data_IF_394132955341
#
_entry.id   IF_394132955341
#
_cell.length_a   1.000
_cell.length_b   1.000
_cell.length_c   1.000
_cell.angle_alpha   90.00
_cell.angle_beta   90.00
_cell.angle_gamma   90.00
#
_symmetry.space_group_name_H-M   'P 1'
#
loop_
_entity.id
_entity.type
_entity.pdbx_description
1 polymer ?
#
# COMPACT_ATOMS: atom_id res chain seq x y z
N UNK A 1 18.13 1.07 14.06
CA UNK A 1 17.83 1.29 12.69
C UNK A 1 16.07 0.54 12.75
N UNK A 2 15.03 1.69 12.30
CA UNK A 2 13.91 1.13 12.34
C UNK A 2 14.07 0.36 10.94
N UNK A 3 12.92 -0.79 10.70
CA UNK A 3 12.69 -1.27 9.55
C UNK A 3 11.72 -0.15 8.66
N UNK A 4 11.80 -0.85 7.31
CA UNK A 4 11.29 -0.06 6.37
C UNK A 4 10.06 -0.21 5.60
N UNK A 5 8.81 -0.01 6.23
CA UNK A 5 7.84 -0.35 5.67
C UNK A 5 6.98 0.32 4.63
N UNK A 6 6.71 -0.29 3.35
CA UNK A 6 6.20 0.36 2.58
C UNK A 6 4.44 0.19 2.37
N UNK A 7 4.01 0.71 2.62
CA UNK A 7 2.37 1.10 3.22
C UNK A 7 1.72 1.71 1.72
N UNK A 8 0.70 0.44 1.29
CA UNK A 8 0.43 0.49 0.16
C UNK A 8 -1.05 1.24 -0.11
N UNK A 9 -1.95 1.56 -1.39
CA UNK A 9 -2.86 1.97 -1.24
C UNK A 9 -4.43 2.23 -0.76
N UNK A 10 -4.23 0.44 -0.65
CA UNK A 10 -5.32 0.11 0.57
C UNK A 10 -5.51 0.13 1.90
N UNK A 11 -4.29 0.63 2.80
CA UNK A 11 -4.13 1.83 3.84
C UNK A 11 -4.49 2.64 3.92
N UNK A 12 -3.79 3.62 2.93
CA UNK A 12 -4.11 4.63 2.95
C UNK A 12 -5.76 5.12 2.54
N UNK A 13 -6.63 4.07 1.73
CA UNK A 13 -7.91 4.47 1.33
C UNK A 13 -8.84 3.89 2.94
N UNK A 14 -8.60 3.13 3.85
CA UNK A 14 -9.17 2.87 5.01
C UNK A 14 -8.90 4.11 5.89
N UNK A 15 -7.31 4.44 6.05
CA UNK A 15 -7.40 5.32 6.42
C UNK A 15 -8.33 6.69 6.34
N UNK A 16 -8.55 7.03 5.16
CA UNK A 16 -9.26 8.53 4.36
C UNK A 16 -10.66 8.63 4.54
N UNK A 17 -11.26 7.01 4.02
CA UNK A 17 -12.75 6.77 4.22
C UNK A 17 -13.61 7.45 4.85
N UNK A 18 -14.77 7.85 4.33
CA UNK A 18 -15.85 7.80 5.56
C UNK A 18 -15.75 7.04 6.08
N UNK A 19 -16.25 7.03 7.60
CA UNK A 19 -16.41 5.94 8.31
C UNK A 19 -17.85 4.89 7.47
N UNK A 20 -17.42 4.00 7.58
CA UNK A 20 -18.31 3.03 7.15
C UNK A 20 -19.61 2.26 8.01
N UNK A 21 -20.70 2.07 7.57
CA UNK A 21 -21.65 1.41 8.21
C UNK A 21 -21.79 0.40 8.60
N UNK A 22 -20.59 -0.17 7.93
CA UNK A 22 -20.97 -1.73 7.88
C UNK A 22 -19.40 -2.04 8.70
N UNK A 23 -19.59 -2.99 9.90
CA UNK A 23 -19.13 -3.18 10.59
C UNK A 23 -17.55 -3.92 10.71
N UNK A 24 -17.62 -4.73 9.37
CA UNK A 24 -16.44 -5.49 9.52
C UNK A 24 -15.46 -4.26 8.71
N UNK A 25 -16.17 -3.27 7.31
CA UNK A 25 -14.99 -2.21 7.15
C UNK A 25 -14.73 -1.20 8.34
N UNK A 26 -15.96 -0.88 9.18
CA UNK A 26 -15.35 -0.18 10.01
C UNK A 26 -14.53 -0.53 11.33
N UNK A 27 -14.00 -1.85 10.98
CA UNK A 27 -13.24 -2.40 12.31
C UNK A 27 -12.04 -2.59 11.57
N UNK A 28 -12.06 -2.29 9.86
CA UNK A 28 -10.73 -2.56 8.97
C UNK A 28 -10.21 -1.11 9.31
N UNK A 29 -10.92 0.11 9.30
CA UNK A 29 -10.39 1.49 9.30
C UNK A 29 -10.15 2.01 10.70
N UNK A 30 -10.86 1.41 11.94
CA UNK A 30 -10.33 1.07 13.34
C UNK A 30 -8.67 0.88 13.43
N UNK A 31 -8.60 -0.21 12.83
CA UNK A 31 -7.58 -1.46 13.23
C UNK A 31 -6.34 0.03 12.44
N UNK A 32 -6.43 0.58 11.56
CA UNK A 32 -5.30 0.95 10.21
C UNK A 32 -5.46 2.45 10.66
N UNK A 33 -6.10 2.81 11.49
CA UNK A 33 -6.10 4.25 12.05
C UNK A 33 -5.15 4.31 13.51
N UNK A 34 -5.18 3.24 14.06
CA UNK A 34 -4.35 2.66 15.38
C UNK A 34 -3.46 2.08 14.83
N UNK A 35 -3.17 1.68 13.89
CA UNK A 35 -1.56 1.39 13.18
C UNK A 35 -0.63 2.62 12.78
N UNK A 36 -1.57 3.41 11.97
CA UNK A 36 -1.37 4.75 11.82
C UNK A 36 -0.94 6.16 13.06
N UNK A 37 -1.56 5.52 13.78
CA UNK A 37 -1.04 6.68 15.18
C UNK A 37 -0.29 6.32 16.22
N UNK A 38 -0.11 4.69 16.25
CA UNK A 38 0.72 4.52 17.46
C UNK A 38 1.58 3.45 16.88
N UNK A 39 1.78 2.92 15.97
CA UNK A 39 2.55 2.05 15.57
C UNK A 39 3.84 2.53 14.34
N UNK A 40 3.35 3.66 13.74
CA UNK A 40 3.68 4.87 12.49
C UNK A 40 5.51 5.02 12.91
N UNK A 41 5.18 5.51 14.07
CA UNK A 41 6.80 6.16 14.33
C UNK A 41 7.68 4.75 15.04
N UNK A 42 7.62 3.82 14.92
CA UNK A 42 8.14 2.62 15.06
C UNK A 42 8.96 1.96 13.91
N UNK A 43 8.70 2.97 12.91
CA UNK A 43 8.74 1.97 11.14
C UNK A 43 9.30 3.50 10.48
N UNK A 44 10.69 3.27 9.20
CA UNK A 44 10.23 4.49 8.47
C UNK A 44 9.55 3.91 7.04
N UNK A 45 8.20 4.72 7.56
CA UNK A 45 7.42 4.97 6.48
C UNK A 45 8.12 5.16 4.86
N UNK A 46 7.57 4.08 3.64
CA UNK A 46 7.65 4.61 2.45
C UNK A 46 6.70 4.66 1.50
N UNK A 47 6.49 5.22 0.35
CA UNK A 47 5.36 4.76 -0.36
C UNK A 47 6.28 5.07 -1.95
N UNK A 48 5.85 4.41 -2.65
CA UNK A 48 6.10 4.44 -4.68
C UNK A 48 4.78 5.31 -5.53
N UNK A 49 5.50 5.83 -6.62
CA UNK A 49 4.79 6.70 -7.50
C UNK A 49 3.62 5.77 -7.75
N UNK A 50 3.29 4.36 -7.62
CA UNK A 50 2.35 3.49 -8.12
C UNK A 50 1.38 4.04 -6.71
N UNK A 51 1.77 4.04 -5.97
CA UNK A 51 0.86 4.49 -4.54
C UNK A 51 0.21 5.96 -5.06
N UNK A 52 1.21 6.91 -5.32
CA UNK A 52 0.65 7.97 -5.32
C UNK A 52 -0.36 8.09 -6.59
N UNK A 53 -0.01 7.42 -7.95
CA UNK A 53 -0.97 7.13 -8.91
C UNK A 53 -1.91 6.47 -8.39
N UNK A 54 -2.64 5.72 -7.93
CA UNK A 54 -3.55 4.68 -7.38
C UNK A 54 -4.32 6.10 -6.34
N UNK A 55 -3.89 6.60 -5.60
CA UNK A 55 -4.52 7.30 -4.53
C UNK A 55 -4.99 8.84 -5.07
N UNK A 56 -4.62 8.98 -6.35
CA UNK A 56 -4.66 10.27 -6.98
C UNK A 56 -5.73 9.86 -8.11
N UNK A 57 -6.71 8.86 -8.13
CA UNK A 57 -7.51 8.92 -8.88
C UNK A 57 -8.94 9.05 -8.81
N UNK A 58 -9.54 8.95 -9.41
CA UNK A 58 -11.59 8.34 -8.67
C UNK A 58 -11.71 9.68 -7.95
N UNK A 59 -12.66 10.39 -7.23
CA UNK A 59 -13.16 11.09 -6.43
C UNK A 59 -12.43 12.54 -6.30
N UNK A 60 -12.56 13.70 -6.74
CA UNK A 60 -11.23 14.62 -6.58
C UNK A 60 -11.10 14.68 -4.70
N UNK A 61 -12.05 14.91 -4.05
CA UNK A 61 -12.77 15.51 -2.58
C UNK A 61 -11.64 14.25 -2.00
N UNK A 62 -11.97 12.80 -2.71
CA UNK A 62 -11.41 11.58 -2.05
C UNK A 62 -10.20 11.43 -1.86
N UNK A 63 -9.75 11.69 -3.26
CA UNK A 63 -8.42 11.85 -3.89
C UNK A 63 -7.19 12.93 -3.20
N UNK A 64 -7.73 14.32 -2.97
CA UNK A 64 -7.27 15.13 -1.80
C UNK A 64 -6.59 14.40 -0.26
N UNK A 65 -7.77 14.22 0.04
CA UNK A 65 -7.55 13.92 1.40
C UNK A 65 -6.50 12.14 1.70
N UNK A 66 -6.12 11.14 0.38
CA UNK A 66 -5.30 10.64 0.47
C UNK A 66 -4.20 10.84 0.02
N UNK A 67 -4.13 12.05 -0.32
CA UNK A 67 -2.80 13.08 -0.81
C UNK A 67 -2.04 13.44 0.12
N UNK A 68 -2.94 13.95 0.99
CA UNK A 68 -2.67 15.53 2.26
C UNK A 68 -2.53 13.90 3.03
N UNK A 69 -2.63 12.63 3.43
CA UNK A 69 -2.00 11.80 4.38
C UNK A 69 -0.45 11.67 4.34
N UNK A 70 -0.23 11.20 3.32
CA UNK A 70 1.27 11.00 2.64
C UNK A 70 2.32 12.39 2.46
N UNK A 71 1.43 13.20 2.57
CA UNK A 71 2.62 14.41 2.55
C UNK A 71 3.79 13.87 3.34
N UNK A 72 5.07 14.35 3.22
CA UNK A 72 6.22 14.19 3.64
C UNK A 72 6.81 12.57 4.06
N UNK A 73 5.85 11.35 3.32
CA UNK A 73 6.36 10.43 3.12
C UNK A 73 7.14 10.17 2.14
N UNK A 74 8.69 9.64 2.43
CA UNK A 74 8.95 9.36 1.07
C UNK A 74 9.01 8.66 0.08
N UNK A 75 9.59 9.03 -0.73
CA UNK A 75 8.81 8.48 -2.40
C UNK A 75 10.35 7.15 -2.25
N UNK A 76 10.03 5.89 -2.66
CA UNK A 76 11.40 5.11 -3.64
C UNK A 76 11.20 5.36 -4.99
N UNK A 77 11.91 5.14 -5.54
CA UNK A 77 13.16 5.44 -6.72
C UNK A 77 12.49 4.13 -7.59
N UNK A 78 11.18 4.26 -8.24
CA UNK A 78 10.40 2.65 -9.35
C UNK A 78 11.27 2.82 -10.45
N UNK A 79 12.57 3.54 -11.03
CA UNK A 79 13.20 3.63 -12.35
C UNK A 79 14.29 2.57 -12.23
N UNK A 80 14.63 1.36 -11.59
CA UNK A 80 15.08 0.61 -11.98
C UNK A 80 14.46 -0.91 -12.73
N UNK A 81 15.10 -1.38 -13.61
CA UNK A 81 14.34 -2.09 -14.68
C UNK A 81 14.27 -3.08 -14.00
N UNK A 82 14.79 -3.94 -12.92
CA UNK A 82 14.69 -4.77 -11.94
C UNK A 82 12.96 -5.18 -11.84
N UNK A 83 12.51 -3.70 -11.20
CA UNK A 83 11.27 -3.49 -10.74
C UNK A 83 10.07 -4.65 -11.67
N UNK A 84 10.28 -3.59 -13.06
CA UNK A 84 8.96 -4.18 -14.35
C UNK A 84 9.14 -5.49 -14.49
N UNK A 85 10.52 -5.86 -14.66
CA UNK A 85 10.88 -7.03 -14.95
C UNK A 85 10.19 -8.43 -13.98
N UNK A 86 10.63 -7.82 -12.36
CA UNK A 86 9.67 -8.89 -11.82
C UNK A 86 8.67 -8.60 -11.38
N UNK A 87 7.91 -7.51 -11.48
CA UNK A 87 6.35 -7.51 -11.42
C UNK A 87 5.98 -7.94 -13.19
N UNK A 88 6.48 -8.21 -13.87
CA UNK A 88 5.83 -9.10 -15.11
C UNK A 88 6.01 -10.32 -14.88
N UNK A 89 7.27 -11.18 -14.34
CA UNK A 89 7.42 -12.42 -13.92
C UNK A 89 6.12 -12.83 -13.20
N UNK A 90 6.22 -11.87 -12.20
CA UNK A 90 4.78 -12.36 -11.08
C UNK A 90 3.13 -12.24 -11.86
N UNK A 91 3.22 -11.55 -12.61
CA UNK A 91 1.94 -11.68 -13.41
C UNK A 91 1.97 -13.03 -14.31
N UNK A 92 3.34 -12.94 -14.99
CA UNK A 92 3.10 -14.37 -15.77
C UNK A 92 2.89 -15.30 -15.21
N UNK A 93 3.40 -15.94 -14.00
CA UNK A 93 2.61 -16.72 -13.45
C UNK A 93 1.71 -16.94 -12.50
N UNK A 94 1.18 -16.13 -12.76
CA UNK A 94 -0.08 -16.35 -11.20
C UNK A 94 -1.31 -16.50 -12.02
N UNK A 95 -1.69 -16.23 -13.58
CA UNK A 95 -3.01 -16.62 -14.16
C UNK A 95 -3.91 -15.37 -14.02
N UNK A 96 -3.66 -14.29 -13.07
CA UNK A 96 -4.42 -13.28 -12.31
C UNK A 96 -4.69 -12.60 -14.07
N UNK A 97 -5.69 -11.89 -13.75
CA UNK A 97 -6.62 -10.67 -14.57
C UNK A 97 -4.78 -9.59 -14.17
N UNK A 98 -5.40 -8.39 -15.55
CA UNK A 98 -4.69 -7.21 -14.74
C UNK A 98 -4.84 -6.34 -13.81
N UNK A 99 -5.50 -6.33 -13.18
CA UNK A 99 -5.45 -6.10 -11.55
C UNK A 99 -4.45 -6.26 -10.92
N UNK A 100 -3.51 -7.88 -11.03
CA UNK A 100 -2.69 -7.97 -10.28
C UNK A 100 -1.43 -7.26 -10.45
N UNK A 101 -1.57 -6.38 -11.87
CA UNK A 101 -0.76 -5.58 -12.19
C UNK A 101 -0.10 -4.39 -11.10
N UNK A 102 -1.07 -3.78 -10.68
CA UNK A 102 -0.54 -3.00 -9.38
C UNK A 102 -0.12 -3.71 -8.43
N UNK A 103 -0.39 -4.85 -7.56
CA UNK A 103 -0.29 -5.65 -6.87
C UNK A 103 0.98 -6.17 -6.48
N UNK A 104 1.18 -6.61 -8.14
CA UNK A 104 2.64 -7.47 -8.62
C UNK A 104 3.48 -6.48 -8.55
N UNK A 105 3.36 -4.91 -9.14
CA UNK A 105 4.49 -3.70 -9.00
C UNK A 105 4.57 -3.53 -7.19
N UNK A 106 3.38 -3.38 -6.40
CA UNK A 106 4.04 -3.29 -5.46
C UNK A 106 5.08 -4.20 -4.47
N UNK A 107 4.43 -5.48 -4.74
CA UNK A 107 5.62 -6.37 -4.42
C UNK A 107 7.11 -6.22 -4.86
N UNK A 108 7.10 -6.32 -6.17
CA UNK A 108 8.52 -5.99 -6.99
C UNK A 108 8.84 -4.44 -6.56
N UNK A 109 8.85 -3.56 -6.05
CA UNK A 109 9.47 -2.89 -5.38
C UNK A 109 9.99 -2.81 -3.99
N UNK A 110 9.27 -3.63 -3.54
CA UNK A 110 9.70 -4.05 -1.98
C UNK A 110 11.10 -5.00 -1.85
N UNK A 111 10.59 -6.02 -2.76
CA UNK A 111 11.93 -6.99 -3.13
C UNK A 111 13.04 -6.35 -4.09
N UNK A 112 13.04 -5.56 -4.76
CA UNK A 112 13.95 -4.90 -5.63
C UNK A 112 14.46 -3.83 -4.83
N UNK A 113 13.90 -3.06 -3.96
CA UNK A 113 14.70 -2.24 -3.11
C UNK A 113 15.01 -2.65 -1.23
N UNK A 114 14.42 -3.91 -1.22
CA UNK A 114 15.02 -4.43 0.01
C UNK A 114 14.17 -3.49 1.13
N UNK A 115 12.81 -3.39 1.15
CA UNK A 115 11.93 -3.49 1.94
C UNK A 115 11.61 -4.19 2.80
N UNK A 116 11.28 -3.94 3.96
CA UNK A 116 11.62 -5.05 5.28
C UNK A 116 10.00 -5.57 5.14
N UNK A 117 8.98 -4.77 5.59
CA UNK A 117 7.58 -5.03 5.13
C UNK A 117 6.56 -4.72 4.08
N UNK A 118 5.73 -4.84 3.83
CA UNK A 118 4.93 -4.69 2.92
C UNK A 118 3.39 -4.49 3.60
N UNK A 119 3.15 -3.66 3.82
CA UNK A 119 1.83 -3.01 4.77
C UNK A 119 0.37 -3.14 4.10
N UNK A 120 -0.70 -4.09 3.60
CA UNK A 120 -1.92 -3.97 2.92
C UNK A 120 -2.75 -4.76 3.22
N UNK A 121 -3.97 -4.66 2.93
CA UNK A 121 -5.38 -5.06 3.54
C UNK A 121 -5.72 -5.86 1.97
N UNK A 122 -4.90 -5.60 0.83
CA UNK A 122 -4.98 -6.54 0.11
C UNK A 122 -4.30 -7.77 -0.09
N UNK A 123 -5.27 -9.28 0.46
CA UNK A 123 -4.98 -10.33 0.63
C UNK A 123 -6.29 -10.93 0.28
N UNK A 124 -6.37 -12.09 -0.38
CA UNK A 124 -7.21 -12.78 -0.78
C UNK A 124 -8.56 -13.29 0.01
N UNK A 125 -7.76 -13.65 1.06
CA UNK A 125 -8.76 -14.42 2.07
C UNK A 125 -9.06 -13.98 3.25
N UNK A 126 -8.36 -12.86 3.78
CA UNK A 126 -8.13 -12.53 5.06
C UNK A 126 -8.73 -11.10 5.23
N UNK A 127 -9.75 -11.05 6.29
CA UNK A 127 -9.80 -9.96 6.57
C UNK A 127 -9.08 -8.92 7.51
N UNK A 128 -7.91 -9.41 7.46
CA UNK A 128 -6.57 -8.53 8.57
C UNK A 128 -5.45 -8.30 7.47
N UNK A 129 -5.05 -6.97 8.38
CA UNK A 129 -3.78 -6.13 8.13
C UNK A 129 -3.33 -6.66 7.54
N UNK A 130 -2.34 -7.05 6.43
CA UNK A 130 -0.99 -8.18 6.33
C UNK A 130 0.06 -7.36 5.96
N UNK A 131 0.92 -8.02 6.98
CA UNK A 131 2.65 -7.77 6.39
C UNK A 131 3.44 -8.73 6.21
N UNK A 132 4.40 -8.38 4.40
CA UNK A 132 4.87 -9.41 3.99
C UNK A 132 6.58 -9.09 3.98
N UNK A 133 6.91 -10.15 4.79
CA UNK A 133 8.76 -9.40 3.85
C UNK A 133 9.08 -10.37 3.03
#
# INVERSE_FOLDING_TARGET
MKPRVYVETSVISYLTNRPALDVITAGHQATTLKWWDEQRANYDVVISQFVLDEISAGDSKAAAKRLESVVGIPLLDTAPLEIAMLAQALIDRSALPQKAFLDASHIAVCAVLGVDILLTWNRRNSGTLQTVR
#
